data_IF_814228498084
#
_entry.id   IF_814228498084
#
_cell.length_a   1.000
_cell.length_b   1.000
_cell.length_c   1.000
_cell.angle_alpha   90.00
_cell.angle_beta   90.00
_cell.angle_gamma   90.00
#
_symmetry.space_group_name_H-M   'P 1'
#
loop_
_entity.id
_entity.type
_entity.pdbx_description
1 polymer ?
#
# COMPACT_ATOMS: atom_id res chain seq x y z
N UNK A 1 -15.34 -14.77 -4.39
CA UNK A 1 -14.96 -13.76 -4.07
C UNK A 1 -13.59 -13.66 -4.44
N UNK A 2 -13.24 -12.44 -5.05
CA UNK A 2 -11.87 -12.02 -5.73
C UNK A 2 -10.78 -11.54 -4.95
N UNK A 3 -10.06 -11.57 -4.75
CA UNK A 3 -8.72 -10.80 -4.02
C UNK A 3 -7.75 -10.12 -5.20
N UNK A 4 -7.54 -8.96 -4.70
CA UNK A 4 -6.51 -7.90 -5.25
C UNK A 4 -5.78 -7.16 -4.80
N UNK A 5 -4.58 -6.91 -4.83
CA UNK A 5 -4.00 -6.09 -4.54
C UNK A 5 -4.24 -4.35 -4.43
N UNK A 6 -4.43 -3.60 -3.50
CA UNK A 6 -4.26 -2.07 -3.48
C UNK A 6 -4.07 -1.53 -2.85
N UNK A 7 -4.70 -0.47 -2.39
CA UNK A 7 -4.66 0.89 -0.93
C UNK A 7 -4.19 2.19 -1.94
N UNK A 8 -4.18 3.49 -1.53
CA UNK A 8 -3.97 4.56 -1.91
C UNK A 8 -2.67 4.91 -2.40
N UNK A 9 -1.56 4.65 -1.43
CA UNK A 9 -0.56 4.43 -1.37
C UNK A 9 0.34 3.31 -2.64
N UNK A 10 -0.11 2.41 -2.28
CA UNK A 10 0.56 1.19 -3.67
C UNK A 10 0.19 1.80 -5.04
N UNK A 11 -1.13 1.44 -4.58
CA UNK A 11 -1.58 2.06 -6.62
C UNK A 11 -1.33 3.63 -7.14
N UNK A 12 -0.86 4.48 -5.78
CA UNK A 12 0.07 5.60 -6.61
C UNK A 12 1.70 5.23 -6.61
N UNK A 13 2.53 4.55 -6.00
CA UNK A 13 3.34 4.35 -6.29
C UNK A 13 3.44 3.02 -7.50
N UNK A 14 2.98 2.26 -7.83
CA UNK A 14 3.12 1.64 -9.15
C UNK A 14 2.20 2.53 -10.13
N UNK A 15 1.50 3.75 -10.30
CA UNK A 15 1.35 4.73 -11.42
C UNK A 15 2.63 5.53 -11.48
N UNK A 16 3.20 6.05 -10.47
CA UNK A 16 4.15 6.59 -10.67
C UNK A 16 5.68 6.14 -11.59
N UNK A 17 5.77 4.98 -11.12
CA UNK A 17 6.92 4.23 -11.40
C UNK A 17 6.67 3.60 -13.01
N UNK A 18 5.22 3.47 -13.52
CA UNK A 18 5.06 3.21 -14.61
C UNK A 18 4.70 4.38 -15.46
N UNK A 19 4.80 5.27 -14.81
CA UNK A 19 4.86 6.88 -15.15
C UNK A 19 6.39 7.41 -15.68
N UNK A 20 7.38 5.98 -15.04
CA UNK A 20 8.90 6.20 -15.29
C UNK A 20 9.69 6.99 -14.06
N UNK A 21 8.67 7.20 -13.09
CA UNK A 21 9.87 8.15 -12.00
C UNK A 21 10.47 6.60 -11.00
N UNK A 22 11.44 6.91 -10.76
CA UNK A 22 12.47 5.88 -9.31
C UNK A 22 11.47 6.36 -8.54
N UNK A 23 10.78 4.96 -7.78
CA UNK A 23 9.81 5.18 -6.48
C UNK A 23 10.57 3.59 -5.39
N UNK A 24 10.78 4.79 -4.29
CA UNK A 24 10.67 3.82 -2.83
C UNK A 24 8.97 4.25 -2.54
N UNK A 25 8.78 2.79 -2.00
CA UNK A 25 7.12 2.61 -1.13
C UNK A 25 7.81 2.04 0.70
N UNK A 26 7.17 3.57 0.93
CA UNK A 26 7.45 3.35 2.78
C UNK A 26 5.86 3.24 3.57
N UNK A 27 5.70 1.92 3.84
CA UNK A 27 4.30 1.77 4.63
C UNK A 27 4.66 0.66 5.48
N UNK A 28 3.59 0.04 5.83
CA UNK A 28 3.86 -1.28 7.14
C UNK A 28 2.97 -2.14 6.63
N UNK A 29 3.17 -3.53 6.16
CA UNK A 29 3.06 -4.44 6.06
C UNK A 29 2.64 -5.53 7.42
N UNK A 30 1.27 -6.30 7.23
CA UNK A 30 1.18 -7.52 7.87
C UNK A 30 1.85 -8.50 7.84
N UNK A 31 2.18 -9.61 8.40
CA UNK A 31 2.42 -10.79 8.39
C UNK A 31 1.62 -12.12 8.14
N UNK A 32 0.56 -11.76 7.37
CA UNK A 32 -0.04 -12.11 5.91
C UNK A 32 0.35 -12.58 5.04
N UNK A 33 -0.59 -13.76 4.02
CA UNK A 33 0.01 -14.30 2.74
C UNK A 33 -0.92 -12.72 2.25
N UNK A 34 -1.54 -11.80 2.34
CA UNK A 34 -1.60 -10.51 1.47
C UNK A 34 -0.66 -9.94 1.73
N UNK A 35 0.34 -9.45 2.82
CA UNK A 35 1.56 -8.70 2.66
C UNK A 35 2.43 -9.76 1.34
N UNK A 36 2.58 -10.66 1.52
CA UNK A 36 3.27 -11.25 0.21
C UNK A 36 3.28 -11.16 -1.18
N UNK A 37 1.38 -11.14 -1.09
CA UNK A 37 0.65 -10.54 -2.66
C UNK A 37 1.41 -8.85 -2.77
N UNK A 38 0.87 -8.57 -1.54
CA UNK A 38 1.60 -6.64 -2.22
C UNK A 38 2.82 -6.43 -2.32
N UNK A 39 3.74 -7.16 -1.71
CA UNK A 39 5.11 -7.27 -2.44
C UNK A 39 5.73 -7.69 -3.41
N UNK A 40 4.98 -8.74 -4.07
CA UNK A 40 5.46 -8.86 -5.45
C UNK A 40 4.79 -8.09 -6.06
N UNK A 41 3.14 -7.48 -6.01
CA UNK A 41 2.36 -6.45 -7.09
C UNK A 41 3.74 -5.56 -6.89
N UNK A 42 3.95 -4.51 -5.80
CA UNK A 42 4.94 -3.72 -6.10
C UNK A 42 6.24 -3.85 -7.14
N UNK A 43 6.93 -5.07 -6.76
CA UNK A 43 8.31 -5.11 -7.03
C UNK A 43 7.82 -5.66 -8.82
N UNK A 44 6.81 -6.45 -9.33
CA UNK A 44 6.79 -6.43 -10.28
C UNK A 44 6.29 -5.15 -11.13
N UNK A 45 5.96 -3.74 -10.38
CA UNK A 45 5.77 -2.40 -11.35
C UNK A 45 6.71 -2.10 -10.76
N UNK A 46 8.09 -1.99 -10.30
CA UNK A 46 9.39 -1.29 -10.17
C UNK A 46 9.44 -0.45 -9.16
N UNK A 47 8.52 -0.62 -8.25
CA UNK A 47 8.50 -0.03 -6.80
C UNK A 47 9.61 -0.75 -5.81
N UNK A 48 10.46 0.02 -5.52
CA UNK A 48 11.24 -0.18 -4.19
C UNK A 48 10.84 -0.47 -2.45
N UNK A 49 10.98 -1.18 -2.15
CA UNK A 49 10.40 -1.78 -0.94
C UNK A 49 11.30 -1.48 0.15
N UNK A 50 12.79 -0.99 0.52
CA UNK A 50 13.72 -0.60 1.24
C UNK A 50 13.18 -0.05 2.66
N UNK A 51 11.82 1.08 2.09
CA UNK A 51 11.43 1.58 3.48
C UNK A 51 10.54 0.76 4.20
N UNK A 52 9.72 -0.64 3.69
CA UNK A 52 8.70 -1.40 4.25
C UNK A 52 9.40 -1.62 5.86
N UNK A 53 8.40 -1.64 6.31
CA UNK A 53 8.03 -2.49 8.11
C UNK A 53 7.36 -3.52 7.87
N UNK A 54 7.45 -4.51 8.61
CA UNK A 54 6.27 -5.90 8.69
C UNK A 54 6.47 -5.69 10.37
N UNK A 55 4.68 -5.51 10.49
CA UNK A 55 4.41 -5.45 11.62
C UNK A 55 3.40 -6.54 12.27
N UNK A 56 3.29 -7.51 13.21
CA UNK A 56 2.80 -8.37 13.15
C UNK A 56 0.74 -7.84 13.30
N UNK A 57 0.41 -9.45 13.02
CA UNK A 57 -0.86 -9.10 12.61
C UNK A 57 -1.15 -8.71 10.94
N UNK A 58 -2.65 -8.38 11.11
CA UNK A 58 -3.01 -8.50 9.23
C UNK A 58 -2.70 -6.94 8.47
N UNK A 59 -2.68 -7.34 7.36
CA UNK A 59 -2.47 -6.56 6.64
C UNK A 59 -3.81 -5.35 6.59
N UNK A 60 -3.59 -4.40 5.68
CA UNK A 60 -4.68 -3.19 5.49
C UNK A 60 -5.44 -4.09 4.76
N UNK A 61 -6.94 -3.84 4.91
CA UNK A 61 -7.89 -4.94 3.56
C UNK A 61 -9.21 -3.71 3.92
N UNK A 62 -9.30 -3.95 2.28
CA UNK A 62 -10.86 -3.07 1.74
C UNK A 62 -11.71 -4.34 1.61
N UNK A 63 -12.79 -4.29 2.07
CA UNK A 63 -13.51 -5.11 1.40
C UNK A 63 -14.67 -4.27 0.49
N UNK A 64 -15.00 -4.48 -0.51
CA UNK A 64 -15.61 -4.30 -1.72
C UNK A 64 -16.81 -4.76 -1.59
N UNK A 65 -18.20 -4.54 -1.71
CA UNK A 65 -19.24 -5.26 -1.91
C UNK A 65 -20.33 -4.73 -3.19
N UNK A 66 -20.31 -5.21 -4.09
CA UNK A 66 -21.21 -4.75 -5.38
C UNK A 66 -22.13 -5.86 -5.29
N UNK A 67 -23.43 -4.45 -5.29
CA UNK A 67 -24.47 -5.16 -5.13
C UNK A 67 -25.22 -4.93 -6.67
N UNK A 68 -26.90 -5.78 -6.94
CA UNK A 68 -26.93 -6.25 -7.76
C UNK A 68 -27.30 -5.07 -8.51
N UNK A 69 -27.05 -3.76 -8.38
CA UNK A 69 -27.37 -2.28 -9.11
C UNK A 69 -25.85 -1.77 -9.55
N UNK A 70 -24.81 -2.52 -8.88
CA UNK A 70 -23.49 -2.18 -9.27
C UNK A 70 -23.03 -1.08 -8.34
N UNK A 71 -23.83 -0.57 -7.49
CA UNK A 71 -23.63 -0.06 -6.31
C UNK A 71 -22.08 -0.42 -4.98
N UNK A 72 -21.26 0.20 -5.02
CA UNK A 72 -19.67 -0.50 -4.33
C UNK A 72 -20.12 0.00 -2.57
N UNK A 73 -20.41 -0.63 -2.03
CA UNK A 73 -20.27 -0.70 -0.82
C UNK A 73 -18.74 -1.29 -0.01
N UNK A 74 -17.74 -0.19 0.22
CA UNK A 74 -16.42 -0.44 0.86
C UNK A 74 -16.69 0.13 2.61
N UNK A 75 -15.68 -1.14 3.18
CA UNK A 75 -15.39 -1.39 4.19
C UNK A 75 -13.73 -1.43 4.81
N UNK A 76 -13.49 -0.76 5.06
CA UNK A 76 -11.98 -0.65 5.18
C UNK A 76 -10.84 -0.97 7.03
N UNK A 77 -10.18 -2.01 6.79
CA UNK A 77 -9.74 -2.26 8.35
C UNK A 77 -8.42 -1.79 8.25
N UNK A 78 -7.80 -0.69 9.11
CA UNK A 78 -6.40 -0.10 8.82
C UNK A 78 -5.27 -1.05 8.89
N UNK A 79 -5.79 -2.23 9.65
CA UNK A 79 -4.48 -3.21 9.67
C UNK A 79 -3.24 -2.47 10.14
N UNK A 80 -2.09 -3.40 10.06
CA UNK A 80 -0.94 -3.12 10.11
C UNK A 80 -0.64 -1.41 9.11
N UNK A 81 -1.38 -0.61 8.26
CA UNK A 81 -0.87 0.72 8.04
C UNK A 81 -1.54 1.78 9.29
N UNK A 82 -2.04 1.60 10.33
CA UNK A 82 -2.62 2.17 11.35
C UNK A 82 -1.11 2.05 12.55
N UNK A 83 -0.37 1.58 12.26
CA UNK A 83 1.41 1.30 12.63
C UNK A 83 2.46 1.85 12.15
N UNK A 84 2.42 2.50 11.10
CA UNK A 84 3.39 2.71 10.68
C UNK A 84 3.91 3.98 11.05
N UNK A 85 5.26 4.02 11.21
CA UNK A 85 5.92 4.73 12.34
C UNK A 85 7.09 5.36 10.83
N UNK A 86 6.49 6.79 10.63
CA UNK A 86 7.86 7.02 9.30
C UNK A 86 9.03 7.47 9.90
N UNK A 87 10.04 6.90 9.73
CA UNK A 87 11.31 8.21 10.31
C UNK A 87 11.62 9.47 9.53
N UNK A 88 12.42 10.30 9.80
CA UNK A 88 12.25 11.59 8.98
C UNK A 88 13.14 11.58 7.57
N UNK A 89 14.23 10.56 7.89
CA UNK A 89 15.03 9.86 7.03
C UNK A 89 14.42 8.87 5.69
N UNK A 90 13.16 9.08 5.71
CA UNK A 90 12.44 7.97 4.41
C UNK A 90 12.41 8.90 3.64
N UNK A 91 12.29 10.45 3.56
CA UNK A 91 12.06 11.58 2.38
C UNK A 91 13.71 11.82 1.93
N UNK A 92 14.58 11.47 2.56
CA UNK A 92 15.87 12.28 2.28
C UNK A 92 15.92 11.77 1.19
N UNK A 93 16.90 12.34 0.37
CA UNK A 93 16.83 12.55 -1.30
C UNK A 93 16.20 12.30 -2.06
N UNK A 94 15.03 12.47 -1.42
CA UNK A 94 13.78 12.54 -3.36
C UNK A 94 13.44 13.79 -3.68
N UNK A 95 12.82 13.94 -5.12
CA UNK A 95 12.47 15.00 -5.44
C UNK A 95 11.08 15.71 -5.43
N UNK A 96 10.19 14.58 -5.13
CA UNK A 96 8.98 14.26 -4.55
C UNK A 96 8.60 13.27 -3.33
N UNK A 97 7.73 13.90 -2.43
CA UNK A 97 6.98 12.97 -1.30
C UNK A 97 5.57 12.79 -1.99
N UNK A 98 4.80 11.83 -2.05
CA UNK A 98 3.52 11.76 -2.29
C UNK A 98 3.40 11.09 -0.98
N UNK A 99 1.79 11.36 -0.67
CA UNK A 99 1.11 11.05 0.66
C UNK A 99 0.06 10.85 0.35
N UNK A 100 -0.94 10.37 1.29
CA UNK A 100 -2.32 10.09 1.27
C UNK A 100 -2.61 10.06 2.79
N UNK A 101 -3.96 10.08 2.94
CA UNK A 101 -4.80 9.86 4.24
C UNK A 101 -5.76 8.83 5.16
N UNK A 102 -4.25 7.52 4.42
CA UNK A 102 -4.87 6.45 4.67
C UNK A 102 -3.49 5.75 5.93
N UNK A 103 -2.98 6.70 6.30
CA UNK A 103 -2.06 6.44 7.75
C UNK A 103 -2.04 7.62 8.46
N UNK A 104 -1.45 7.11 9.76
CA UNK A 104 -1.02 8.67 10.53
C UNK A 104 -0.84 9.68 9.94
#
# INVERSE_FOLDING_TARGET
MSHAPGGKGANQAVAAARAGAHVQFVGAFGDDAAADELRAHLLANGVGLDGISTVSGPSGRAMIVVDAHGENTIVVAAGANAQLEVAPAAAAECDVLLTQLEIP
#
